data_IF_351370369751
#
_entry.id   IF_351370369751
#
_cell.length_a   1.000
_cell.length_b   1.000
_cell.length_c   1.000
_cell.angle_alpha   90.00
_cell.angle_beta   90.00
_cell.angle_gamma   90.00
#
_symmetry.space_group_name_H-M   'P 1'
#
loop_
_entity.id
_entity.type
_entity.pdbx_description
1 polymer ?
#
# COMPACT_ATOMS: atom_id res chain seq x y z
N UNK A 1 -27.35 31.67 35.03
CA UNK A 1 -26.96 31.00 36.23
C UNK A 1 -27.24 29.58 36.18
N UNK A 2 -26.20 28.53 36.41
CA UNK A 2 -25.53 28.14 36.86
C UNK A 2 -27.00 26.64 37.25
N UNK A 3 -26.48 25.41 37.48
CA UNK A 3 -25.08 24.50 38.16
C UNK A 3 -25.09 23.60 37.72
N UNK A 4 -23.69 22.69 37.16
CA UNK A 4 -23.02 21.11 37.78
C UNK A 4 -24.42 20.33 37.93
N UNK A 5 -23.04 18.91 37.22
CA UNK A 5 -22.42 18.67 37.26
C UNK A 5 -21.97 17.06 38.20
N UNK A 6 -22.45 15.84 38.32
CA UNK A 6 -22.08 14.91 38.60
C UNK A 6 -21.59 13.19 37.80
N UNK A 7 -20.52 12.61 37.40
CA UNK A 7 -20.52 11.58 36.90
C UNK A 7 -20.90 10.43 38.31
N UNK A 8 -21.39 9.42 37.55
CA UNK A 8 -20.94 8.51 38.26
C UNK A 8 -20.74 6.61 37.91
N UNK A 9 -19.54 6.33 37.84
CA UNK A 9 -19.08 5.31 37.00
C UNK A 9 -19.38 3.84 37.74
N UNK A 10 -19.47 2.83 36.81
CA UNK A 10 -19.75 1.33 37.07
C UNK A 10 -19.51 0.40 35.51
N UNK A 11 -18.32 -0.37 36.23
CA UNK A 11 -18.40 -1.61 35.29
C UNK A 11 -17.89 -3.00 36.75
N UNK A 12 -17.77 -3.88 36.18
CA UNK A 12 -18.89 -4.72 35.59
C UNK A 12 -18.71 -5.69 36.10
N UNK A 13 -19.70 -7.12 35.23
CA UNK A 13 -19.83 -8.91 36.21
C UNK A 13 -21.63 -9.17 36.53
N UNK A 14 -22.26 -9.48 35.66
CA UNK A 14 -23.35 -10.92 35.58
C UNK A 14 -23.87 -11.52 34.85
N UNK A 15 -23.62 -10.74 33.59
CA UNK A 15 -24.31 -11.43 32.55
C UNK A 15 -23.43 -12.20 31.07
N UNK A 16 -22.76 -12.49 31.67
CA UNK A 16 -21.54 -13.66 30.90
C UNK A 16 -21.88 -14.99 31.71
N UNK A 17 -22.68 -15.33 32.34
CA UNK A 17 -22.14 -16.83 32.95
C UNK A 17 -23.88 -17.73 32.12
N UNK A 18 -24.95 -16.90 32.07
CA UNK A 18 -26.20 -17.75 31.40
C UNK A 18 -25.84 -18.30 30.04
N UNK A 19 -24.69 -17.52 29.57
CA UNK A 19 -25.02 -18.21 27.90
C UNK A 19 -24.35 -19.34 26.80
N UNK A 20 -23.42 -19.91 28.21
CA UNK A 20 -22.58 -21.68 28.29
C UNK A 20 -23.36 -22.25 28.42
N UNK A 21 -24.64 -22.48 28.56
CA UNK A 21 -24.92 -23.70 29.06
C UNK A 21 -26.52 -24.48 28.05
N UNK A 22 -26.61 -24.01 27.02
CA UNK A 22 -27.65 -24.12 26.16
C UNK A 22 -26.94 -24.29 24.44
N UNK A 23 -25.97 -25.31 24.37
CA UNK A 23 -25.40 -25.75 23.17
C UNK A 23 -26.03 -27.24 22.75
N UNK A 24 -27.25 -27.76 21.94
CA UNK A 24 -27.58 -28.99 21.58
C UNK A 24 -26.08 -29.72 21.12
N UNK A 25 -26.55 -30.97 21.16
CA UNK A 25 -25.01 -32.23 20.58
C UNK A 25 -25.35 -32.51 18.92
N UNK A 26 -24.16 -32.11 18.60
CA UNK A 26 -24.18 -32.55 17.32
C UNK A 26 -24.21 -33.36 16.40
N UNK A 27 -25.09 -33.81 15.36
CA UNK A 27 -25.90 -34.78 14.61
C UNK A 27 -24.62 -34.55 13.36
N UNK A 28 -24.40 -36.29 13.12
CA UNK A 28 -23.77 -36.91 11.84
C UNK A 28 -22.94 -35.69 10.41
N UNK A 29 -22.98 -35.17 10.99
CA UNK A 29 -22.47 -34.26 9.66
C UNK A 29 -21.38 -33.69 9.83
N UNK A 30 -20.65 -33.99 10.85
CA UNK A 30 -19.34 -33.60 11.51
C UNK A 30 -18.38 -34.59 11.53
N UNK A 31 -18.84 -35.54 10.82
CA UNK A 31 -17.70 -36.45 10.61
C UNK A 31 -17.01 -36.13 9.51
N UNK A 32 -17.47 -35.59 8.10
CA UNK A 32 -16.81 -35.07 7.20
C UNK A 32 -16.09 -34.02 7.39
N UNK A 33 -16.07 -32.95 8.45
CA UNK A 33 -15.15 -31.81 8.65
C UNK A 33 -13.79 -32.00 9.53
N UNK A 34 -14.38 -33.40 10.29
CA UNK A 34 -13.57 -34.21 11.46
C UNK A 34 -12.40 -34.93 10.15
N UNK A 35 -12.49 -35.29 9.17
CA UNK A 35 -11.45 -35.94 7.88
C UNK A 35 -11.22 -34.41 7.34
N UNK A 36 -11.14 -33.67 7.54
CA UNK A 36 -10.74 -32.38 6.58
C UNK A 36 -9.64 -31.52 7.39
N UNK A 37 -10.14 -31.61 9.18
CA UNK A 37 -8.97 -31.26 10.00
C UNK A 37 -8.49 -32.22 10.12
N UNK A 38 -7.78 -33.70 9.87
CA UNK A 38 -6.99 -34.35 10.02
C UNK A 38 -5.63 -34.05 8.62
N UNK A 39 -6.09 -33.84 7.76
CA UNK A 39 -4.73 -33.36 7.16
C UNK A 39 -4.27 -32.05 7.47
N UNK A 40 -4.39 -31.46 8.03
CA UNK A 40 -3.84 -30.10 8.84
C UNK A 40 -2.26 -30.58 9.23
N UNK A 41 -0.93 -30.09 8.62
CA UNK A 41 0.10 -31.17 9.53
C UNK A 41 0.44 -30.75 10.78
N UNK A 42 0.49 -31.73 11.38
CA UNK A 42 0.77 -31.94 12.82
C UNK A 42 2.49 -31.87 12.78
N UNK A 43 2.62 -30.27 13.94
CA UNK A 43 3.95 -29.86 13.81
C UNK A 43 4.63 -30.91 15.03
N UNK A 44 5.87 -31.74 14.50
CA UNK A 44 6.76 -32.20 14.82
C UNK A 44 7.75 -31.26 15.58
N UNK A 45 7.97 -31.22 17.04
CA UNK A 45 8.87 -30.03 17.13
C UNK A 45 10.11 -31.64 17.27
N UNK A 46 10.77 -31.02 16.38
CA UNK A 46 12.16 -31.93 15.99
C UNK A 46 13.01 -30.83 16.46
N UNK A 47 14.41 -30.89 17.02
CA UNK A 47 15.33 -30.47 17.81
C UNK A 47 16.46 -29.53 17.12
N UNK A 48 17.33 -28.35 17.54
CA UNK A 48 18.25 -27.96 16.89
C UNK A 48 18.49 -27.67 15.22
N UNK A 49 18.40 -26.42 14.88
CA UNK A 49 19.16 -25.41 13.86
C UNK A 49 19.00 -25.86 12.15
N UNK A 50 17.95 -25.72 12.23
CA UNK A 50 17.67 -25.48 10.27
C UNK A 50 16.30 -25.82 9.82
N UNK A 51 15.47 -24.82 9.59
CA UNK A 51 13.95 -24.76 8.77
C UNK A 51 14.07 -25.91 7.65
N UNK A 52 14.19 -26.94 7.92
CA UNK A 52 13.80 -28.30 6.89
C UNK A 52 12.06 -28.15 6.69
N UNK A 53 12.33 -27.26 5.04
CA UNK A 53 11.12 -26.95 4.62
C UNK A 53 10.13 -28.85 4.54
N UNK A 54 9.44 -28.58 5.03
CA UNK A 54 8.34 -29.63 5.24
C UNK A 54 7.62 -29.79 3.52
N UNK A 55 7.84 -31.11 3.22
CA UNK A 55 7.13 -31.90 1.83
C UNK A 55 5.50 -31.02 2.07
N UNK A 56 5.14 -30.16 1.60
CA UNK A 56 3.83 -29.93 0.87
C UNK A 56 3.40 -30.62 -0.81
N UNK A 57 2.69 -31.44 -1.02
CA UNK A 57 2.73 -32.03 -2.31
C UNK A 57 2.50 -30.55 -3.52
N UNK A 58 2.45 -29.72 -2.85
CA UNK A 58 2.03 -28.39 -4.15
C UNK A 58 3.06 -27.09 -4.04
N UNK A 59 4.25 -27.33 -3.72
CA UNK A 59 5.44 -26.50 -3.68
C UNK A 59 6.56 -27.64 -5.02
N UNK A 60 6.10 -27.45 -6.48
CA UNK A 60 6.61 -27.19 -7.43
C UNK A 60 6.52 -26.37 -8.21
N UNK A 61 7.24 -25.26 -7.37
CA UNK A 61 7.84 -23.94 -7.86
C UNK A 61 8.68 -24.03 -9.58
N UNK A 62 7.87 -23.80 -10.61
CA UNK A 62 8.90 -24.24 -11.80
C UNK A 62 9.76 -22.90 -11.64
N UNK A 63 11.22 -23.99 -11.79
CA UNK A 63 12.47 -22.76 -11.22
C UNK A 63 12.69 -22.77 -12.83
N UNK A 64 11.92 -21.88 -13.84
CA UNK A 64 13.15 -21.63 -14.87
C UNK A 64 14.06 -20.24 -15.23
N UNK A 65 14.33 -20.41 -13.80
CA UNK A 65 15.33 -19.46 -13.97
C UNK A 65 16.72 -19.37 -14.40
N UNK A 66 16.93 -18.95 -15.48
CA UNK A 66 18.34 -19.33 -15.90
C UNK A 66 18.14 -19.69 -17.35
N UNK A 67 16.69 -20.19 -17.97
CA UNK A 67 16.25 -20.09 -19.29
C UNK A 67 16.19 -19.23 -20.22
N UNK A 68 17.07 -18.49 -21.19
CA UNK A 68 17.14 -17.49 -21.87
C UNK A 68 15.80 -18.06 -23.12
N UNK A 69 14.44 -17.58 -22.98
CA UNK A 69 13.84 -17.55 -24.30
C UNK A 69 12.27 -17.98 -23.97
N UNK A 70 11.54 -19.14 -24.50
CA UNK A 70 10.54 -19.64 -24.38
C UNK A 70 11.16 -21.29 -23.29
N UNK A 71 10.42 -21.51 -22.34
CA UNK A 71 10.43 -22.49 -21.70
C UNK A 71 10.08 -23.52 -22.75
N UNK A 72 10.77 -24.69 -22.60
CA UNK A 72 11.67 -25.50 -23.86
C UNK A 72 10.01 -26.67 -23.96
N UNK A 73 9.60 -26.90 -24.51
CA UNK A 73 8.54 -28.06 -25.06
C UNK A 73 9.24 -29.10 -24.62
N UNK A 74 8.07 -29.85 -24.38
CA UNK A 74 8.66 -31.43 -23.60
C UNK A 74 9.27 -32.41 -24.70
N UNK A 75 9.95 -32.45 -24.67
CA UNK A 75 11.07 -33.87 -25.20
C UNK A 75 12.56 -33.51 -24.58
N UNK A 76 13.16 -34.93 -24.26
CA UNK A 76 14.82 -35.15 -23.57
C UNK A 76 14.70 -34.98 -22.10
N UNK A 77 14.66 -36.09 -21.32
CA UNK A 77 15.40 -36.37 -20.11
C UNK A 77 14.41 -35.84 -18.84
N UNK A 78 13.02 -36.56 -18.61
CA UNK A 78 13.34 -37.55 -17.17
C UNK A 78 13.00 -35.82 -15.88
N UNK A 79 12.83 -34.94 -16.29
CA UNK A 79 12.93 -33.64 -14.97
C UNK A 79 11.68 -33.35 -15.19
N UNK A 80 10.42 -33.73 -14.17
CA UNK A 80 8.82 -33.49 -14.14
C UNK A 80 9.19 -31.66 -13.61
N UNK A 81 9.62 -31.01 -15.04
CA UNK A 81 9.24 -29.54 -14.50
C UNK A 81 8.23 -28.75 -15.02
N UNK A 82 6.60 -29.54 -15.18
CA UNK A 82 5.74 -28.92 -16.24
C UNK A 82 4.97 -27.88 -15.33
N UNK A 83 4.99 -26.50 -15.67
CA UNK A 83 4.32 -25.36 -15.38
C UNK A 83 2.46 -25.58 -16.38
N UNK A 84 1.87 -26.30 -16.01
CA UNK A 84 0.47 -26.23 -16.76
C UNK A 84 0.04 -24.88 -16.82
N UNK A 85 0.11 -24.09 -15.52
CA UNK A 85 -0.17 -22.59 -15.80
C UNK A 85 0.06 -21.94 -16.85
N UNK A 86 1.48 -21.97 -17.55
CA UNK A 86 2.15 -21.12 -18.30
C UNK A 86 2.19 -22.14 -19.72
N UNK A 87 1.51 -22.80 -19.84
CA UNK A 87 1.45 -23.59 -21.48
C UNK A 87 0.11 -23.16 -22.16
N UNK A 88 -1.01 -23.00 -21.18
CA UNK A 88 -1.86 -22.22 -21.29
C UNK A 88 -2.30 -20.90 -22.10
N UNK A 89 -1.32 -20.61 -22.69
CA UNK A 89 -1.55 -18.83 -22.95
C UNK A 89 -1.25 -19.47 -24.80
N UNK A 90 -1.49 -20.82 -25.33
CA UNK A 90 -2.20 -20.89 -26.43
C UNK A 90 -3.25 -21.21 -26.94
N UNK A 91 -3.86 -20.39 -27.63
CA UNK A 91 -5.53 -20.39 -28.36
C UNK A 91 -6.38 -20.35 -27.56
N UNK A 92 -7.43 -19.01 -27.10
CA UNK A 92 -7.96 -18.85 -26.36
C UNK A 92 -8.72 -17.15 -25.53
N UNK A 93 -9.50 -17.16 -25.29
CA UNK A 93 -9.52 -15.86 -24.41
C UNK A 93 -8.91 -16.22 -23.44
N UNK A 94 -8.45 -15.14 -22.54
CA UNK A 94 -7.64 -15.48 -21.40
C UNK A 94 -8.60 -15.93 -20.15
N UNK A 95 -8.48 -17.01 -19.14
CA UNK A 95 -8.88 -17.39 -18.76
C UNK A 95 -8.50 -17.09 -17.20
N UNK A 96 -9.88 -16.82 -16.56
CA UNK A 96 -9.74 -16.34 -15.09
C UNK A 96 -9.78 -17.74 -13.78
N UNK A 97 -9.14 -17.58 -13.08
CA UNK A 97 -8.76 -18.64 -11.91
C UNK A 97 -9.16 -18.66 -10.74
N UNK A 98 -9.99 -19.50 -10.58
CA UNK A 98 -10.09 -19.71 -8.61
C UNK A 98 -8.75 -19.47 -7.51
N UNK A 99 -8.75 -18.86 -6.30
CA UNK A 99 -7.83 -19.10 -5.66
C UNK A 99 -7.19 -19.90 -5.37
N UNK A 100 -7.79 -21.13 -5.52
CA UNK A 100 -7.22 -22.50 -5.17
C UNK A 100 -6.31 -22.83 -6.78
N UNK A 101 -6.85 -22.24 -7.81
CA UNK A 101 -6.20 -22.56 -9.19
C UNK A 101 -5.48 -21.97 -9.26
N UNK A 102 -5.48 -20.95 -8.28
CA UNK A 102 -4.31 -19.53 -9.04
C UNK A 102 -2.72 -20.02 -8.35
N UNK A 103 -1.76 -19.27 -9.10
CA UNK A 103 -0.18 -19.55 -8.67
C UNK A 103 -0.40 -19.36 -6.81
N UNK A 104 0.54 -19.89 -6.19
CA UNK A 104 0.91 -19.28 -4.58
C UNK A 104 1.17 -18.02 -4.93
N UNK A 105 1.95 -17.35 -5.77
CA UNK A 105 2.76 -16.18 -5.41
C UNK A 105 1.73 -15.29 -5.43
N UNK A 106 0.46 -15.24 -6.44
CA UNK A 106 -0.50 -14.53 -5.94
C UNK A 106 -1.76 -14.52 -5.17
N UNK A 107 -1.29 -15.64 -4.52
CA UNK A 107 -2.91 -16.03 -3.91
C UNK A 107 -2.18 -15.13 -2.11
N UNK A 108 -2.25 -14.09 -1.87
CA UNK A 108 -2.13 -13.23 -0.73
C UNK A 108 -3.32 -12.73 0.01
N UNK A 109 -4.21 -12.90 -0.74
CA UNK A 109 -5.57 -12.24 0.17
C UNK A 109 -6.85 -13.29 0.11
N UNK A 110 -6.82 -14.56 0.88
CA UNK A 110 -7.71 -15.45 0.60
C UNK A 110 -9.37 -14.97 1.26
N UNK A 111 -9.23 -14.07 1.05
CA UNK A 111 -11.13 -13.36 0.95
C UNK A 111 -11.53 -13.02 -0.52
N UNK A 112 -10.10 -13.07 -1.65
CA UNK A 112 -10.72 -13.00 -2.89
C UNK A 112 -10.57 -14.50 -3.68
N UNK A 113 -11.18 -14.55 -3.88
CA UNK A 113 -11.97 -15.98 -4.30
C UNK A 113 -11.52 -16.56 -5.74
N UNK A 114 -11.79 -15.54 -6.85
CA UNK A 114 -11.93 -15.81 -8.27
C UNK A 114 -11.44 -14.45 -8.86
N UNK A 115 -11.20 -14.78 -10.00
CA UNK A 115 -11.03 -13.02 -10.91
C UNK A 115 -9.50 -13.17 -11.41
N UNK A 116 -8.56 -14.45 -10.87
CA UNK A 116 -7.04 -14.36 -10.90
C UNK A 116 -6.64 -14.29 -12.29
N UNK A 117 -5.88 -14.06 -13.02
CA UNK A 117 -5.15 -14.01 -14.00
C UNK A 117 -3.78 -14.68 -13.85
N UNK A 118 -3.11 -15.45 -15.01
CA UNK A 118 -2.06 -15.87 -14.35
C UNK A 118 -1.38 -16.37 -16.17
N UNK A 119 -0.72 -16.43 -16.22
CA UNK A 119 0.70 -16.73 -17.47
C UNK A 119 0.00 -16.29 -18.80
N UNK A 120 0.05 -14.70 -18.75
CA UNK A 120 -0.22 -13.95 -19.71
C UNK A 120 0.77 -13.31 -20.28
N UNK A 121 0.95 -13.17 -21.86
CA UNK A 121 1.95 -12.13 -22.71
C UNK A 121 1.81 -10.76 -22.88
N UNK A 122 2.89 -10.49 -22.45
CA UNK A 122 3.30 -8.96 -22.40
C UNK A 122 1.78 -8.10 -23.14
N UNK A 123 1.29 -8.61 -24.14
CA UNK A 123 0.39 -8.09 -24.96
C UNK A 123 -1.26 -8.52 -24.64
N UNK A 124 -0.81 -10.19 -24.09
CA UNK A 124 -2.64 -10.58 -23.28
C UNK A 124 -2.59 -9.38 -21.40
N UNK A 125 -1.45 -9.47 -21.28
CA UNK A 125 -1.78 -8.25 -19.96
C UNK A 125 -2.07 -6.69 -20.35
N UNK A 126 -1.72 -6.22 -21.63
CA UNK A 126 -1.79 -4.83 -22.06
C UNK A 126 -3.76 -4.78 -22.15
N UNK A 127 -3.91 -6.11 -23.35
CA UNK A 127 -4.96 -6.05 -23.82
C UNK A 127 -6.57 -6.50 -22.30
N UNK A 128 -5.78 -6.94 -21.32
CA UNK A 128 -6.97 -7.44 -20.46
C UNK A 128 -7.00 -5.95 -19.37
N UNK A 129 -6.54 -4.69 -19.85
CA UNK A 129 -7.14 -3.25 -19.41
C UNK A 129 -8.48 -3.24 -19.47
N UNK A 130 -8.87 -3.84 -20.84
CA UNK A 130 -10.17 -3.89 -21.07
C UNK A 130 -11.17 -4.92 -20.30
N UNK A 131 -10.91 -5.82 -19.69
CA UNK A 131 -11.56 -6.96 -19.30
C UNK A 131 -11.73 -6.82 -17.79
N UNK A 132 -12.30 -7.64 -17.00
CA UNK A 132 -12.84 -7.31 -15.70
C UNK A 132 -12.36 -8.78 -15.23
N UNK A 133 -11.57 -7.99 -13.87
CA UNK A 133 -10.73 -9.19 -13.33
C UNK A 133 -10.28 -8.70 -12.07
N UNK A 134 -10.11 -9.52 -11.12
CA UNK A 134 -9.83 -9.35 -9.25
C UNK A 134 -8.84 -7.90 -9.79
N UNK A 135 -8.35 -8.33 -10.29
CA UNK A 135 -7.28 -6.62 -10.37
C UNK A 135 -7.98 -5.15 -11.27
N UNK A 136 -8.43 -5.33 -11.89
CA UNK A 136 -9.26 -3.72 -12.44
C UNK A 136 -9.41 -2.88 -12.13
N UNK A 137 -9.92 -2.73 -10.63
CA UNK A 137 -10.00 -1.87 -9.68
C UNK A 137 -8.21 -1.45 -9.26
N UNK A 138 -7.67 -2.02 -9.41
CA UNK A 138 -5.92 -1.84 -8.61
C UNK A 138 -6.10 -1.25 -9.80
N UNK A 139 -5.90 -1.51 -11.02
CA UNK A 139 -5.21 -0.93 -11.88
C UNK A 139 -6.03 0.33 -12.51
N UNK A 140 -7.12 0.15 -12.62
CA UNK A 140 -7.82 2.17 -12.66
C UNK A 140 -7.81 2.98 -11.71
N UNK A 141 -7.71 2.53 -10.37
CA UNK A 141 -7.67 3.22 -9.22
C UNK A 141 -6.57 4.25 -9.50
N UNK A 142 -5.50 3.59 -10.26
CA UNK A 142 -3.65 4.59 -10.25
C UNK A 142 -3.76 5.01 -11.39
N UNK A 143 -4.26 4.19 -12.20
CA UNK A 143 -4.13 4.76 -13.99
C UNK A 143 -5.02 5.88 -14.46
N UNK A 144 -6.25 5.98 -13.79
CA UNK A 144 -7.31 7.18 -13.63
C UNK A 144 -6.54 8.31 -13.42
N UNK A 145 -5.98 8.62 -11.85
CA UNK A 145 -4.93 9.73 -10.99
C UNK A 145 -4.18 10.01 -12.05
N UNK A 146 -3.02 9.17 -12.74
CA UNK A 146 -2.17 9.50 -13.62
C UNK A 146 -2.65 10.19 -15.00
N UNK A 147 -3.96 9.45 -15.43
CA UNK A 147 -3.77 10.44 -16.75
C UNK A 147 -4.53 11.52 -16.14
N UNK A 148 -5.46 11.84 -15.26
CA UNK A 148 -5.20 12.77 -14.64
C UNK A 148 -4.73 14.23 -14.78
N UNK A 149 -3.37 13.96 -14.22
CA UNK A 149 -2.40 14.41 -14.28
C UNK A 149 -1.52 15.26 -15.40
N UNK A 150 -2.03 13.56 -16.29
CA UNK A 150 -0.97 14.24 -17.59
C UNK A 150 -2.00 15.30 -18.33
N UNK A 151 -3.57 15.13 -18.43
CA UNK A 151 -4.77 16.02 -18.69
C UNK A 151 -4.35 18.07 -17.96
N UNK A 152 -4.27 17.68 -16.78
CA UNK A 152 -3.93 18.89 -15.87
C UNK A 152 -2.63 19.74 -16.08
N UNK A 153 -1.79 18.79 -16.55
CA UNK A 153 -0.21 19.24 -16.91
C UNK A 153 -0.15 20.89 -18.12
N UNK A 154 -0.97 20.22 -19.12
CA UNK A 154 -1.15 21.73 -20.00
C UNK A 154 -1.85 22.33 -19.79
N UNK A 155 -2.81 22.48 -19.16
CA UNK A 155 -3.87 23.62 -18.53
C UNK A 155 -3.48 24.69 -17.35
N UNK A 156 -2.03 24.59 -16.84
CA UNK A 156 -1.45 24.88 -15.83
C UNK A 156 -1.72 24.88 -14.16
N UNK A 157 -2.91 24.07 -14.46
CA UNK A 157 -2.78 23.23 -12.71
C UNK A 157 -2.07 22.84 -12.33
N UNK A 158 -1.01 22.05 -13.50
CA UNK A 158 0.25 21.41 -12.63
C UNK A 158 1.28 22.24 -13.43
N UNK A 159 1.61 23.53 -13.19
CA UNK A 159 2.54 24.18 -13.52
C UNK A 159 3.78 24.13 -12.26
N UNK A 160 5.38 24.25 -12.99
CA UNK A 160 6.22 24.11 -12.15
C UNK A 160 6.54 25.35 -10.75
N UNK A 161 6.34 24.87 -9.77
CA UNK A 161 7.23 26.41 -9.00
C UNK A 161 7.72 27.10 -9.27
N UNK A 162 7.62 28.32 -9.29
CA UNK A 162 8.38 29.71 -9.29
C UNK A 162 9.79 29.95 -9.08
N UNK A 163 11.03 29.37 -9.88
CA UNK A 163 12.07 29.34 -9.27
C UNK A 163 12.53 27.71 -8.04
N UNK A 164 11.56 26.90 -8.30
CA UNK A 164 11.59 25.43 -7.66
C UNK A 164 11.34 24.56 -8.69
N UNK A 165 11.87 24.97 -9.79
CA UNK A 165 11.44 23.65 -10.84
C UNK A 165 11.38 22.10 -10.54
N UNK A 166 12.70 21.65 -9.79
CA UNK A 166 13.27 20.86 -9.46
C UNK A 166 12.78 20.08 -8.08
N UNK A 167 12.46 20.82 -7.11
CA UNK A 167 11.57 20.08 -6.15
C UNK A 167 9.73 20.22 -6.94
N UNK A 168 9.61 20.76 -7.58
CA UNK A 168 8.22 20.43 -7.94
C UNK A 168 8.07 19.02 -9.01
N UNK A 169 9.30 19.12 -9.54
CA UNK A 169 9.50 17.37 -10.59
C UNK A 169 9.67 16.10 -8.80
N UNK A 170 10.25 16.66 -8.73
CA UNK A 170 10.44 15.67 -7.36
C UNK A 170 9.34 15.27 -6.68
N UNK A 171 8.36 16.21 -6.83
CA UNK A 171 7.14 15.79 -5.63
C UNK A 171 6.24 15.37 -6.79
N UNK A 172 5.47 15.85 -7.98
CA UNK A 172 4.74 15.59 -8.96
C UNK A 172 4.96 14.52 -9.54
N UNK A 173 6.04 14.07 -10.22
CA UNK A 173 7.28 13.21 -10.70
C UNK A 173 6.90 11.56 -9.83
N UNK A 174 7.51 12.10 -8.59
CA UNK A 174 7.12 10.88 -7.87
C UNK A 174 6.21 10.44 -7.76
N UNK A 175 5.44 11.38 -7.36
CA UNK A 175 3.68 10.55 -7.83
C UNK A 175 3.59 9.95 -8.82
N UNK A 176 3.58 10.75 -10.03
CA UNK A 176 3.47 9.97 -11.07
C UNK A 176 3.82 8.63 -11.07
N UNK A 177 5.03 8.61 -11.20
CA UNK A 177 6.55 7.43 -11.01
C UNK A 177 5.67 6.53 -9.91
N UNK A 178 5.10 6.91 -9.19
CA UNK A 178 4.62 6.07 -8.15
C UNK A 178 2.91 5.38 -8.91
N UNK A 179 2.51 6.14 -9.27
CA UNK A 179 1.01 5.43 -10.00
C UNK A 179 1.68 4.63 -11.53
N UNK A 180 2.49 5.05 -12.11
CA UNK A 180 2.99 3.95 -12.98
C UNK A 180 3.31 2.50 -12.49
N UNK A 181 4.08 2.79 -12.00
CA UNK A 181 5.16 1.88 -10.99
C UNK A 181 4.20 0.74 -10.69
N UNK A 182 2.59 1.00 -9.77
CA UNK A 182 1.55 0.10 -9.30
C UNK A 182 0.99 -0.04 -10.46
N UNK A 183 0.50 0.95 -11.50
CA UNK A 183 -0.28 0.27 -12.69
C UNK A 183 0.74 -0.81 -13.44
N UNK A 184 1.61 -1.18 -13.70
CA UNK A 184 2.91 -1.56 -14.47
C UNK A 184 2.69 -2.76 -13.47
N UNK A 185 2.88 -3.35 -12.51
CA UNK A 185 2.49 -4.21 -11.10
C UNK A 185 1.50 -4.59 -11.57
N UNK A 186 0.45 -3.99 -11.40
CA UNK A 186 -1.01 -4.84 -11.37
C UNK A 186 -1.72 -5.86 -12.88
N UNK A 187 -0.90 -4.57 -13.92
CA UNK A 187 -1.05 -4.77 -14.93
C UNK A 187 -0.22 -6.33 -15.40
N UNK A 188 0.91 -6.39 -15.13
CA UNK A 188 1.77 -7.36 -15.72
C UNK A 188 2.30 -8.55 -14.82
N UNK A 189 1.56 -8.43 -13.36
CA UNK A 189 1.44 -9.25 -12.50
C UNK A 189 1.41 -10.87 -13.08
N UNK A 190 0.63 -11.08 -13.60
CA UNK A 190 -0.03 -12.02 -14.49
C UNK A 190 1.06 -12.44 -15.82
N UNK A 191 2.27 -11.83 -15.96
CA UNK A 191 3.06 -11.98 -16.89
C UNK A 191 4.41 -12.65 -16.31
N UNK A 192 4.56 -13.61 -16.79
CA UNK A 192 5.92 -14.27 -16.54
C UNK A 192 7.55 -14.14 -15.72
N UNK A 193 7.64 -14.62 -15.23
CA UNK A 193 8.95 -14.12 -14.32
C UNK A 193 8.93 -12.98 -14.07
N UNK A 194 8.52 -11.97 -13.97
CA UNK A 194 8.58 -10.34 -14.02
C UNK A 194 7.82 -9.53 -12.73
N UNK A 195 6.53 -10.81 -11.98
CA UNK A 195 6.36 -10.42 -10.78
C UNK A 195 6.98 -9.32 -9.57
N UNK A 196 7.79 -10.50 -8.87
CA UNK A 196 8.88 -9.89 -7.92
C UNK A 196 9.85 -8.50 -8.41
N UNK A 197 10.17 -8.71 -9.85
CA UNK A 197 10.58 -6.98 -10.14
C UNK A 197 9.55 -6.01 -10.06
N UNK A 198 8.79 -6.32 -10.95
CA UNK A 198 7.30 -5.22 -10.68
C UNK A 198 6.65 -4.68 -9.52
N UNK A 199 6.78 -5.74 -8.32
CA UNK A 199 6.03 -5.30 -7.16
C UNK A 199 7.31 -4.79 -5.91
N UNK A 200 8.86 -4.73 -6.60
CA UNK A 200 9.46 -4.22 -5.96
C UNK A 200 9.88 -2.84 -6.76
N UNK A 201 9.21 -2.73 -7.68
CA UNK A 201 9.21 -1.23 -8.65
C UNK A 201 8.03 -0.89 -7.94
N UNK A 202 6.66 -1.25 -7.88
CA UNK A 202 5.87 -0.66 -6.66
C UNK A 202 6.14 -0.39 -5.95
N UNK A 203 6.58 -1.04 -5.01
CA UNK A 203 7.30 -0.35 -3.31
C UNK A 203 8.05 0.49 -3.33
N UNK A 204 9.11 0.58 -4.39
CA UNK A 204 10.70 1.86 -4.49
C UNK A 204 9.64 3.48 -5.07
N UNK A 205 8.13 3.00 -5.63
CA UNK A 205 7.71 3.95 -6.14
C UNK A 205 6.84 4.64 -4.79
N UNK A 206 6.53 3.83 -4.23
CA UNK A 206 5.86 4.21 -2.45
C UNK A 206 6.82 4.71 -2.26
N UNK A 207 8.29 4.37 -1.68
CA UNK A 207 9.59 5.16 -1.48
C UNK A 207 9.45 6.77 -1.77
N UNK A 208 9.78 6.39 -2.93
CA UNK A 208 10.16 7.80 -3.84
C UNK A 208 8.71 8.79 -3.70
N UNK A 209 7.57 8.65 -3.77
CA UNK A 209 6.68 9.61 -3.36
C UNK A 209 6.91 9.96 -1.54
N UNK A 210 7.35 8.96 -0.48
CA UNK A 210 7.45 9.38 0.73
C UNK A 210 8.75 10.26 0.92
N UNK A 211 9.68 9.85 0.05
CA UNK A 211 11.06 10.81 0.22
C UNK A 211 10.86 11.63 -0.75
N UNK A 212 10.30 12.03 -1.69
CA UNK A 212 9.95 12.91 -2.44
C UNK A 212 8.78 14.41 -2.05
N UNK A 213 7.82 14.05 -1.50
CA UNK A 213 7.04 14.59 -0.55
C UNK A 213 7.01 15.03 0.68
N UNK A 214 8.02 13.99 1.64
CA UNK A 214 8.43 14.35 2.81
C UNK A 214 9.45 15.45 2.74
N UNK A 215 10.42 15.76 1.75
CA UNK A 215 11.26 16.53 1.88
C UNK A 215 10.47 18.13 1.42
N UNK A 216 9.26 18.30 0.68
CA UNK A 216 9.15 19.39 0.69
C UNK A 216 8.21 19.92 1.85
N UNK A 217 7.93 18.93 2.85
CA UNK A 217 6.92 19.08 3.84
C UNK A 217 8.10 19.73 4.66
N UNK A 218 9.02 19.24 4.80
CA UNK A 218 10.34 19.07 6.40
C UNK A 218 11.04 20.82 5.56
N UNK A 219 11.27 20.84 4.46
CA UNK A 219 12.14 21.79 4.08
C UNK A 219 11.29 23.13 3.65
N UNK A 220 10.16 23.22 3.35
CA UNK A 220 9.55 24.30 3.02
C UNK A 220 8.72 24.73 4.76
N UNK A 221 8.09 23.65 5.00
CA UNK A 221 7.30 23.69 6.35
C UNK A 221 7.97 24.05 7.56
N UNK A 222 9.38 24.17 7.54
CA UNK A 222 10.67 24.43 8.80
C UNK A 222 11.25 25.39 8.17
N UNK A 223 10.24 26.32 6.98
CA UNK A 223 11.91 27.55 6.58
C UNK A 223 12.02 28.80 7.84
N UNK A 224 10.81 28.39 8.80
CA UNK A 224 11.20 29.99 9.96
C UNK A 224 11.71 29.54 10.80
N UNK A 225 11.73 28.18 11.07
CA UNK A 225 12.53 27.15 12.17
C UNK A 225 14.20 26.36 11.43
N UNK A 226 15.08 27.22 11.45
CA UNK A 226 16.81 26.22 10.84
C UNK A 226 16.99 25.25 11.57
N UNK A 227 16.71 24.89 13.19
CA UNK A 227 17.37 24.14 14.04
C UNK A 227 16.35 22.61 13.83
N UNK A 228 14.84 22.88 13.76
CA UNK A 228 13.66 22.33 13.74
C UNK A 228 13.76 21.67 12.23
N UNK A 229 13.92 22.06 11.29
CA UNK A 229 14.29 21.63 9.79
C UNK A 229 15.66 21.15 9.59
N UNK A 230 16.97 21.16 10.34
CA UNK A 230 17.84 20.37 10.14
C UNK A 230 17.87 19.18 11.03
N UNK A 231 17.29 19.18 12.42
CA UNK A 231 16.85 17.60 13.00
C UNK A 231 16.08 17.33 11.90
N UNK A 232 14.80 17.59 11.67
CA UNK A 232 13.96 16.59 10.92
C UNK A 232 14.56 16.19 9.55
N UNK A 233 14.76 17.02 8.89
CA UNK A 233 15.45 16.46 7.30
C UNK A 233 16.16 15.76 7.63
N UNK A 234 17.38 15.85 8.53
CA UNK A 234 18.51 14.62 9.01
C UNK A 234 18.02 13.04 9.12
N UNK A 235 17.19 13.67 10.26
CA UNK A 235 15.89 11.99 10.58
C UNK A 235 15.57 11.48 9.46
N UNK A 236 15.47 12.08 8.59
CA UNK A 236 14.20 11.94 7.58
C UNK A 236 14.74 10.91 6.44
N UNK A 237 15.77 11.96 6.16
CA UNK A 237 16.87 11.10 4.77
C UNK A 237 17.75 10.19 5.09
N UNK A 238 17.97 10.11 7.07
CA UNK A 238 19.04 8.67 7.11
C UNK A 238 17.75 7.55 7.34
N UNK A 239 16.79 7.89 7.82
CA UNK A 239 15.49 7.04 7.72
C UNK A 239 14.72 6.34 6.29
N UNK A 240 15.00 7.21 5.23
CA UNK A 240 14.77 7.26 3.70
C UNK A 240 15.90 6.17 2.98
N UNK A 241 17.25 6.60 3.42
CA UNK A 241 18.03 5.41 2.90
C UNK A 241 18.00 4.60 3.37
N UNK A 242 17.87 3.85 4.55
CA UNK A 242 17.58 2.68 5.41
C UNK A 242 16.24 1.87 4.87
N UNK A 243 15.27 2.48 4.38
CA UNK A 243 14.11 2.06 3.69
C UNK A 243 14.45 1.84 2.34
N UNK A 244 15.38 2.49 1.35
CA UNK A 244 15.94 2.18 -0.09
C UNK A 244 16.38 0.97 0.32
N UNK A 245 17.83 0.83 1.29
CA UNK A 245 18.32 -0.91 1.32
C UNK A 245 17.58 -1.70 1.70
N UNK A 246 16.41 -1.24 2.77
CA UNK A 246 15.80 -2.30 3.06
C UNK A 246 14.60 -3.14 1.81
N UNK A 247 14.31 -2.43 1.45
CA UNK A 247 13.23 -2.56 -0.18
C UNK A 247 14.08 -3.29 -0.59
N UNK A 248 15.40 -3.37 -1.20
CA UNK A 248 16.36 -3.86 -2.45
C UNK A 248 17.07 -5.57 -1.46
N UNK A 249 17.17 -5.32 -0.54
CA UNK A 249 17.27 -6.79 0.38
C UNK A 249 16.72 -7.37 1.02
N UNK A 250 15.48 -6.54 1.92
CA UNK A 250 14.56 -7.45 2.46
C UNK A 250 13.86 -8.47 2.09
N UNK A 251 13.95 -9.77 2.09
CA UNK A 251 13.18 -11.23 1.73
C UNK A 251 11.33 -10.91 2.21
N UNK A 252 11.37 -10.55 3.51
CA UNK A 252 10.29 -10.00 4.55
C UNK A 252 9.14 -9.41 3.75
N UNK A 253 8.12 -9.09 4.21
CA UNK A 253 7.23 -7.82 3.96
C UNK A 253 7.37 -6.66 5.12
N UNK A 254 7.68 -7.46 6.24
CA UNK A 254 7.75 -6.53 7.55
C UNK A 254 9.24 -6.17 7.78
N UNK A 255 10.31 -6.49 6.87
CA UNK A 255 11.71 -6.48 7.06
C UNK A 255 11.50 -4.80 5.90
N UNK A 256 10.55 -5.08 4.91
CA UNK A 256 10.51 -3.86 4.34
C UNK A 256 10.13 -2.56 4.79
N UNK A 257 9.15 -3.57 5.72
CA UNK A 257 7.88 -2.08 6.18
C UNK A 257 8.26 -1.05 7.28
N UNK A 258 9.09 -1.88 8.84
CA UNK A 258 9.84 -1.56 9.67
C UNK A 258 10.12 -0.04 9.43
N UNK A 259 11.69 0.10 8.82
CA UNK A 259 12.18 1.51 8.17
C UNK A 259 10.98 2.69 7.37
N UNK A 260 9.90 2.10 6.67
CA UNK A 260 8.88 3.38 6.19
C UNK A 260 8.01 3.64 7.67
N UNK A 261 7.85 2.46 8.80
CA UNK A 261 6.89 2.75 9.97
C UNK A 261 8.35 4.31 10.69
N UNK A 262 9.49 3.72 10.22
CA UNK A 262 10.15 4.67 11.14
C UNK A 262 9.97 6.44 10.40
N UNK A 263 10.09 5.91 9.02
CA UNK A 263 9.74 7.67 8.42
C UNK A 263 8.07 8.16 8.02
N UNK A 264 7.12 7.24 8.62
CA UNK A 264 6.08 7.34 8.86
C UNK A 264 6.04 8.88 10.48
N UNK A 265 6.85 7.86 11.33
CA UNK A 265 7.28 8.45 12.79
C UNK A 265 7.55 9.78 12.88
N UNK A 266 8.99 9.90 11.85
CA UNK A 266 9.11 11.23 11.90
C UNK A 266 8.57 12.25 11.10
N UNK A 267 7.61 12.12 10.23
CA UNK A 267 6.93 12.72 9.59
C UNK A 267 5.62 13.41 10.76
N UNK A 268 5.20 11.72 11.86
CA UNK A 268 4.42 12.40 12.54
C UNK A 268 4.70 13.37 13.93
N UNK A 269 6.23 13.06 14.09
CA UNK A 269 6.90 14.28 14.87
C UNK A 269 6.65 15.39 14.40
N UNK A 270 7.17 15.41 13.07
CA UNK A 270 7.81 16.58 12.52
C UNK A 270 6.08 17.77 11.72
N UNK A 271 4.99 17.25 11.81
CA UNK A 271 3.51 17.81 11.60
C UNK A 271 3.22 17.81 12.91
N UNK A 272 3.18 17.51 14.42
CA UNK A 272 3.01 17.81 15.65
C UNK A 272 4.01 18.88 16.28
N UNK A 273 5.31 19.03 15.76
CA UNK A 273 6.31 20.17 15.77
C UNK A 273 5.44 21.08 15.16
N UNK A 274 5.56 20.98 14.03
CA UNK A 274 4.94 22.25 13.36
C UNK A 274 3.35 23.14 13.51
N UNK A 275 2.34 21.97 14.12
CA UNK A 275 1.44 22.09 14.72
C UNK A 275 1.57 23.08 16.05
N UNK A 276 2.38 22.32 17.11
CA UNK A 276 3.18 23.84 18.03
C UNK A 276 3.19 24.84 18.15
N UNK A 277 4.47 24.74 16.98
CA UNK A 277 4.82 26.54 17.04
C UNK A 277 4.33 27.21 15.88
N UNK A 278 3.20 26.88 15.09
CA UNK A 278 2.26 27.63 13.76
C UNK A 278 1.25 27.51 14.39
N UNK A 279 0.43 27.07 15.34
CA UNK A 279 -0.96 26.41 15.44
C UNK A 279 -1.62 26.18 13.71
N UNK A 280 -3.14 25.41 14.21
CA UNK A 280 -3.55 25.10 13.55
C UNK A 280 -4.17 26.28 12.09
N UNK A 281 -4.39 27.40 12.69
CA UNK A 281 -4.86 28.54 11.88
C UNK A 281 -3.73 29.00 10.98
N UNK A 282 -2.41 29.17 11.68
CA UNK A 282 -1.34 29.96 10.93
C UNK A 282 -0.65 29.58 9.70
N UNK A 283 -1.19 28.06 9.17
CA UNK A 283 -0.05 27.20 8.30
C UNK A 283 -1.34 26.25 7.49
N UNK A 284 -2.09 27.25 6.35
CA UNK A 284 -2.93 26.71 5.48
C UNK A 284 -2.18 25.08 4.99
N UNK A 285 -1.05 24.80 4.63
CA UNK A 285 -0.67 23.49 4.38
C UNK A 285 -0.56 22.18 5.34
N UNK A 286 -0.86 22.58 6.86
CA UNK A 286 -0.78 21.52 7.85
C UNK A 286 -2.60 20.73 7.71
N UNK A 287 -3.62 21.67 7.01
CA UNK A 287 -4.69 20.95 6.70
C UNK A 287 -4.35 19.88 6.04
N UNK A 288 -4.19 20.05 4.19
CA UNK A 288 -3.49 18.87 3.97
C UNK A 288 -2.89 17.88 4.04
N UNK A 289 -1.89 18.11 4.99
CA UNK A 289 -0.95 17.19 5.69
C UNK A 289 -2.00 16.36 6.35
N UNK A 290 -2.40 17.16 7.23
CA UNK A 290 -3.64 16.61 8.24
C UNK A 290 -4.67 14.76 7.92
N UNK A 291 -5.39 15.75 6.59
CA UNK A 291 -5.92 14.83 5.67
C UNK A 291 -5.07 13.84 4.45
N UNK A 292 -3.61 13.74 4.35
CA UNK A 292 -2.51 13.33 3.68
C UNK A 292 -2.46 12.25 4.54
N UNK A 293 -2.42 12.64 6.05
CA UNK A 293 -2.13 11.56 7.17
C UNK A 293 -3.33 10.52 7.39
N UNK A 294 -4.38 11.02 7.96
CA UNK A 294 -5.94 10.51 7.23
C UNK A 294 -6.06 9.20 6.17
N UNK A 295 -6.10 10.01 4.69
CA UNK A 295 -5.97 8.89 4.09
C UNK A 295 -5.35 7.71 4.05
N UNK A 296 -3.62 7.96 3.72
CA UNK A 296 -2.59 7.70 4.16
C UNK A 296 -2.81 5.94 5.26
N UNK A 297 -3.40 6.62 6.60
CA UNK A 297 -3.15 5.72 7.73
C UNK A 297 -4.37 4.72 7.30
N UNK A 298 -5.58 5.56 6.91
CA UNK A 298 -6.93 4.37 6.75
C UNK A 298 -6.74 3.63 5.62
N UNK A 299 -6.44 4.08 4.88
CA UNK A 299 -6.00 3.26 3.74
C UNK A 299 -5.02 1.81 3.83
N UNK A 300 -3.73 2.21 4.65
CA UNK A 300 -3.14 1.18 5.50
C UNK A 300 -3.51 0.13 6.10
N UNK A 301 -4.27 0.69 6.96
CA UNK A 301 -5.10 0.05 7.58
C UNK A 301 -6.31 -0.45 7.26
N UNK A 302 -6.97 -0.61 6.63
CA UNK A 302 -8.33 -1.24 5.58
C UNK A 302 -7.10 -2.71 5.27
N UNK A 303 -6.30 -1.95 3.96
CA UNK A 303 -5.44 -3.01 3.33
C UNK A 303 -4.70 -3.84 4.21
N UNK A 304 -4.68 -3.67 5.10
CA UNK A 304 -3.94 -4.82 6.51
C UNK A 304 -4.78 -5.87 7.24
N UNK A 305 -5.73 -5.40 7.36
CA UNK A 305 -7.15 -6.00 8.32
C UNK A 305 -7.76 -6.27 7.18
N UNK A 306 -7.73 -5.58 5.57
CA UNK A 306 -8.66 -7.16 4.71
C UNK A 306 -10.27 -6.22 4.72
N UNK A 307 -10.38 -5.13 4.89
CA UNK A 307 -11.66 -4.83 5.42
C UNK A 307 -12.14 -3.86 4.00
N UNK A 308 -13.27 -4.52 3.47
CA UNK A 308 -14.77 -5.10 3.95
C UNK A 308 -14.46 -6.45 3.81
N UNK A 309 -13.64 -6.70 2.87
CA UNK A 309 -13.82 -7.78 2.17
C UNK A 309 -14.23 -9.63 3.23
N UNK A 310 -12.95 -9.32 4.26
CA UNK A 310 -13.27 -9.87 5.48
C UNK A 310 -14.63 -9.88 6.35
N UNK A 311 -15.35 -9.09 6.06
CA UNK A 311 -16.53 -8.91 7.11
C UNK A 311 -17.71 -8.93 5.82
N UNK A 312 -17.83 -8.35 5.12
CA UNK A 312 -18.98 -8.67 4.06
C UNK A 312 -18.72 -9.68 2.73
N UNK A 313 -17.79 -10.55 2.78
CA UNK A 313 -17.74 -12.10 1.86
C UNK A 313 -18.91 -12.91 2.27
N UNK A 314 -19.77 -13.46 1.80
CA UNK A 314 -20.40 -14.75 2.27
C UNK A 314 -18.91 -15.81 2.27
N UNK A 315 -19.71 -16.15 3.68
CA UNK A 315 -18.68 -17.15 4.08
C UNK A 315 -19.06 -18.77 2.56
N UNK A 316 -19.88 -18.83 2.30
CA UNK A 316 -20.00 -20.03 1.32
C UNK A 316 -19.55 -19.93 0.31
N UNK A 317 -18.07 -20.66 -0.66
CA UNK A 317 -18.05 -20.57 -1.63
C UNK A 317 -18.76 -20.70 -3.04
N UNK A 318 -20.10 -21.23 -3.02
CA UNK A 318 -20.80 -20.84 -3.87
C UNK A 318 -21.50 -19.38 -4.35
N UNK A 319 -21.77 -18.70 -3.24
CA UNK A 319 -22.40 -17.41 -3.44
C UNK A 319 -21.86 -16.92 -4.08
N UNK A 320 -21.99 -15.36 -5.11
CA UNK A 320 -21.49 -14.90 -5.20
C UNK A 320 -20.50 -13.52 -4.65
N UNK A 321 -18.89 -13.63 -5.24
CA UNK A 321 -18.29 -12.69 -4.08
C UNK A 321 -17.98 -11.15 -5.12
N UNK A 322 -18.87 -10.38 -4.56
CA UNK A 322 -18.47 -9.07 -5.75
C UNK A 322 -17.32 -8.48 -4.79
N UNK A 323 -17.31 -8.85 -4.03
CA UNK A 323 -16.40 -8.35 -3.53
C UNK A 323 -14.50 -8.95 -4.03
N UNK A 324 -14.25 -9.34 -4.99
CA UNK A 324 -13.25 -10.67 -5.73
C UNK A 324 -12.79 -8.62 -6.77
N UNK A 325 -14.06 -8.49 -7.38
CA UNK A 325 -14.11 -7.51 -8.40
C UNK A 325 -14.03 -6.05 -7.76
N UNK A 326 -15.14 -5.42 -7.49
CA UNK A 326 -14.48 -4.11 -6.74
C UNK A 326 -14.54 -4.11 -5.30
N UNK A 327 -14.54 -2.92 -5.31
CA UNK A 327 -14.37 -2.43 -3.35
C UNK A 327 -13.43 -3.49 -2.44
N UNK A 328 -12.83 -4.37 -2.87
CA UNK A 328 -11.71 -4.82 -2.19
C UNK A 328 -11.17 -3.29 -1.28
N UNK A 329 -10.38 -4.63 0.15
CA UNK A 329 -9.36 -3.53 0.28
C UNK A 329 -7.94 -2.82 0.33
N UNK A 330 -7.55 -3.76 -0.79
CA UNK A 330 -6.74 -2.99 -1.90
C UNK A 330 -7.05 -2.16 -2.89
N UNK A 331 -7.78 -1.98 -3.49
CA UNK A 331 -8.51 -1.55 -4.19
C UNK A 331 -8.87 0.14 -3.38
N UNK A 332 -10.15 0.07 -2.10
CA UNK A 332 -9.62 0.84 -1.32
C UNK A 332 -8.21 1.79 -0.84
N UNK A 333 -7.55 1.24 -0.60
CA UNK A 333 -6.25 1.70 0.07
C UNK A 333 -5.46 2.54 -1.14
N UNK A 334 -5.44 1.89 -2.62
CA UNK A 334 -5.06 2.60 -3.73
C UNK A 334 -5.95 4.06 -3.93
N UNK A 335 -7.28 3.95 -4.16
CA UNK A 335 -8.14 5.17 -4.18
C UNK A 335 -8.08 6.40 -2.69
N UNK A 336 -7.77 5.85 -1.43
CA UNK A 336 -7.22 6.68 -0.59
C UNK A 336 -6.00 7.27 -0.33
N UNK A 337 -4.80 6.43 -0.97
CA UNK A 337 -3.37 6.93 -0.97
C UNK A 337 -3.32 7.51 -2.15
N UNK A 338 -4.38 7.28 -3.76
CA UNK A 338 -4.45 8.38 -4.27
C UNK A 338 -4.63 9.83 -4.33
N UNK A 339 -5.86 9.75 -3.12
CA UNK A 339 -6.50 11.09 -2.64
C UNK A 339 -5.64 11.75 -1.19
N UNK A 340 -4.51 10.96 -1.02
CA UNK A 340 -3.51 11.13 0.17
C UNK A 340 -2.49 12.26 -1.11
N UNK A 341 -1.72 11.63 -2.02
CA UNK A 341 -1.11 12.03 -2.90
C UNK A 341 -1.49 13.60 -3.73
N UNK A 342 -2.72 13.72 -4.05
CA UNK A 342 -3.48 14.72 -4.06
C UNK A 342 -3.12 16.12 -3.08
N UNK A 343 -3.37 15.62 -1.53
CA UNK A 343 -3.30 16.30 -0.57
C UNK A 343 -1.99 16.67 -0.21
N UNK A 344 -0.92 16.00 -0.28
CA UNK A 344 0.09 15.87 -0.32
C UNK A 344 0.77 17.20 -1.40
N UNK A 345 0.41 17.27 -2.88
CA UNK A 345 0.66 18.37 -3.19
C UNK A 345 -0.15 19.24 -3.16
N UNK A 346 -0.71 19.28 -2.80
CA UNK A 346 -1.68 20.61 -2.19
C UNK A 346 -1.13 21.29 -1.29
N UNK A 347 -0.71 20.64 -0.16
CA UNK A 347 0.00 20.94 0.84
C UNK A 347 1.51 21.72 0.52
N UNK A 348 2.22 21.07 -0.23
CA UNK A 348 3.49 21.15 -0.73
C UNK A 348 3.46 22.41 -1.61
N UNK A 349 2.53 22.94 -2.27
CA UNK A 349 2.72 23.82 -2.90
C UNK A 349 2.10 25.43 -2.06
N UNK A 350 1.06 24.98 -1.71
CA UNK A 350 0.81 26.17 -0.10
C UNK A 350 1.89 26.32 0.36
N UNK A 351 2.87 25.19 1.46
CA UNK A 351 3.89 25.95 1.31
C UNK A 351 5.17 26.40 0.49
N UNK A 352 4.78 26.00 -0.70
CA UNK A 352 6.36 26.81 -1.31
C UNK A 352 5.50 28.46 -1.38
N UNK A 353 4.40 28.53 -1.92
CA UNK A 353 3.22 29.57 -2.24
C UNK A 353 3.82 30.69 -0.60
N UNK A 354 4.23 29.80 0.56
CA UNK A 354 4.24 30.74 1.76
C UNK A 354 5.66 31.00 1.54
N UNK A 355 6.65 29.96 1.13
CA UNK A 355 8.02 30.17 1.13
C UNK A 355 8.64 31.38 0.36
N UNK A 356 8.10 31.29 -1.04
CA UNK A 356 8.11 32.35 -1.83
C UNK A 356 7.50 33.71 -1.29
N UNK A 357 6.58 33.99 -0.45
CA UNK A 357 6.56 35.18 0.50
C UNK A 357 7.40 35.28 1.39
N UNK A 358 7.97 35.04 1.93
CA UNK A 358 9.13 34.62 2.97
C UNK A 358 10.20 35.43 2.48
N UNK A 359 10.32 34.98 1.14
CA UNK A 359 12.28 35.29 0.31
C UNK A 359 11.45 36.54 -0.01
N UNK A 360 10.36 36.92 -0.56
CA UNK A 360 10.30 38.46 -1.11
C UNK A 360 9.97 39.81 -0.43
N UNK A 361 9.77 38.99 1.17
CA UNK A 361 9.38 39.73 2.23
C UNK A 361 7.91 40.21 2.39
N UNK A 362 6.69 39.67 1.77
CA UNK A 362 5.93 39.83 1.90
C UNK A 362 4.99 39.40 3.29
N UNK A 363 5.44 38.35 3.64
CA UNK A 363 5.39 37.45 5.00
C UNK A 363 5.89 37.41 5.69
N UNK A 364 6.34 37.51 7.12
CA UNK A 364 7.38 37.39 8.22
C UNK A 364 7.29 36.13 9.10
N UNK A 365 8.29 35.81 9.70
CA UNK A 365 8.35 34.54 10.80
C UNK A 365 7.58 34.91 11.87
N UNK A 366 6.97 34.13 12.26
CA UNK A 366 6.18 34.01 13.54
C UNK A 366 7.32 33.69 14.51
N UNK A 367 7.14 35.25 15.20
CA UNK A 367 8.41 35.06 16.18
C UNK A 367 9.37 36.32 15.70
N UNK A 368 9.48 37.07 14.62
CA UNK A 368 10.63 37.92 14.42
C UNK A 368 9.63 39.35 14.58
N UNK A 369 8.50 39.00 14.50
CA UNK A 369 7.53 40.43 15.09
C UNK A 369 7.91 40.75 16.44
N UNK A 370 7.51 39.40 17.31
CA UNK A 370 7.76 40.05 19.23
C UNK A 370 8.78 40.67 19.17
N UNK A 371 9.75 39.81 18.56
CA UNK A 371 11.34 40.80 19.19
C UNK A 371 11.66 42.20 17.93
N UNK A 372 10.84 42.74 17.18
CA UNK A 372 10.50 44.07 16.42
C UNK A 372 9.53 45.42 17.11
N UNK A 373 8.83 44.59 18.00
CA UNK A 373 7.74 45.34 18.65
C UNK A 373 7.94 46.03 19.76
N UNK A 374 9.72 45.43 20.39
CA UNK A 374 10.07 45.32 22.17
C UNK A 374 11.72 46.37 21.95
N UNK A 375 11.48 46.45 20.58
CA UNK A 375 12.94 47.98 20.59
C UNK A 375 12.07 49.05 20.71
#
# INVERSE_FOLDING_TARGET
MAVEATLEVLAPGAALKGALQAAPRPTSGTKAAAAAAREAPRRRRGGKGGMERSDTAFLQECDCRGVRGACPPPAVVGLATWCPYYAAATVGPPRLYRWHEAPAVLRFNPFIRSGYRAGLSAHQCCASLLQLHNESGNIWSHLLPALLMLALAPGGQLQAWHGAAAAYWANVGSIFACFLGSVAYHCFQAHHHCHDRLLKLDVCGILLVLVGGGHMVLWWGFACFPAARLTFVTLYYACGALSVWAALRAQTAVGRGLPMLALLLVRQAAFGTRLALEGWAGAPALRHYFAMEVFSLAGGALNVLRLPERWLQPEDPKQPAPLDLFCNSHQIMHVLVALAMWQLHLGADADHRRFSALMDGSLACPGLVAAASMS
#
